data_IF_363934965646
#
_entry.id   IF_363934965646
#
_cell.length_a   1.000
_cell.length_b   1.000
_cell.length_c   1.000
_cell.angle_alpha   90.00
_cell.angle_beta   90.00
_cell.angle_gamma   90.00
#
_symmetry.space_group_name_H-M   'P 1'
#
loop_
_entity.id
_entity.type
_entity.pdbx_description
1 polymer ?
#
# COMPACT_ATOMS: atom_id res chain seq x y z
N UNK A 1 -0.67 -10.19 -5.90
CA UNK A 1 0.24 -9.38 -5.76
C UNK A 1 0.02 -8.41 -6.16
N UNK A 2 -0.78 -6.99 -5.62
CA UNK A 2 -1.47 -6.16 -5.63
C UNK A 2 -0.15 -4.69 -6.13
N UNK A 3 1.09 -4.79 -5.24
CA UNK A 3 1.60 -4.00 -5.89
C UNK A 3 2.56 -4.38 -6.80
N UNK A 4 2.95 -5.85 -6.85
CA UNK A 4 3.99 -5.93 -8.67
C UNK A 4 3.16 -5.69 -9.53
N UNK A 5 1.44 -5.79 -9.75
CA UNK A 5 0.63 -5.63 -10.65
C UNK A 5 0.53 -4.08 -10.94
N UNK A 6 0.44 -2.78 -10.00
CA UNK A 6 0.43 -1.44 -10.14
C UNK A 6 1.75 -1.47 -10.67
N UNK A 7 3.31 -2.02 -10.36
CA UNK A 7 4.07 -1.67 -10.97
C UNK A 7 4.69 -1.72 -11.94
N UNK A 8 4.39 -3.07 -12.10
CA UNK A 8 5.00 -4.06 -13.40
C UNK A 8 5.80 -4.77 -13.44
N UNK A 9 6.03 -4.97 -11.38
CA UNK A 9 7.03 -5.62 -11.37
C UNK A 9 7.22 -7.52 -11.89
N UNK A 10 7.87 -8.16 -12.46
CA UNK A 10 7.72 -9.31 -13.16
C UNK A 10 9.08 -10.21 -12.59
N UNK A 11 9.74 -10.03 -11.31
CA UNK A 11 10.82 -10.49 -11.07
C UNK A 11 9.96 -11.88 -9.78
N UNK A 12 10.74 -12.51 -9.06
CA UNK A 12 9.99 -13.65 -8.12
C UNK A 12 9.98 -12.62 -6.39
N UNK A 13 9.71 -13.28 -6.23
CA UNK A 13 8.70 -12.88 -4.60
C UNK A 13 10.15 -13.57 -3.66
N UNK A 14 10.87 -13.66 -2.68
CA UNK A 14 11.59 -14.23 -1.93
C UNK A 14 11.34 -13.88 -0.52
N UNK A 15 10.65 -14.71 0.52
CA UNK A 15 10.36 -15.14 1.88
C UNK A 15 11.23 -15.17 2.73
N UNK A 16 12.25 -14.61 3.49
CA UNK A 16 12.98 -14.89 4.29
C UNK A 16 12.42 -15.45 5.70
N UNK A 17 12.44 -16.30 5.57
CA UNK A 17 11.61 -16.70 7.43
C UNK A 17 12.92 -16.82 8.77
N UNK A 18 13.96 -16.60 8.42
CA UNK A 18 14.93 -15.74 9.04
C UNK A 18 14.40 -14.80 10.24
N UNK A 19 13.54 -13.60 9.90
CA UNK A 19 12.76 -12.49 10.34
C UNK A 19 11.60 -12.79 11.28
N UNK A 20 11.64 -12.40 12.31
CA UNK A 20 10.27 -12.55 13.21
C UNK A 20 8.97 -12.17 12.23
N UNK A 21 8.28 -12.54 12.27
CA UNK A 21 6.63 -12.44 11.97
C UNK A 21 6.21 -11.49 12.67
N UNK A 22 5.41 -10.35 12.31
CA UNK A 22 4.94 -9.83 12.97
C UNK A 22 3.30 -10.42 13.52
N UNK A 23 2.39 -9.35 13.83
CA UNK A 23 0.64 -9.81 14.40
C UNK A 23 0.21 -10.66 13.33
N UNK A 24 -0.21 -11.88 13.39
CA UNK A 24 -0.89 -12.16 11.92
C UNK A 24 -2.45 -11.88 11.30
N UNK A 25 -2.99 -10.82 12.68
CA UNK A 25 -4.22 -10.04 12.09
C UNK A 25 -3.81 -8.79 12.92
N UNK A 26 -4.41 -7.77 12.39
CA UNK A 26 -4.49 -6.16 12.73
C UNK A 26 -5.89 -5.71 11.94
N UNK A 27 -6.57 -5.39 12.69
CA UNK A 27 -8.12 -5.45 12.04
C UNK A 27 -9.08 -4.96 13.00
N UNK A 28 -9.60 -3.47 12.86
CA UNK A 28 -10.23 -2.47 13.80
C UNK A 28 -12.04 -2.67 13.09
N UNK A 29 -12.79 -2.88 14.45
CA UNK A 29 -13.82 -2.55 14.17
C UNK A 29 -14.52 -1.07 14.07
N UNK A 30 -14.97 -1.08 13.33
CA UNK A 30 -15.49 0.99 12.74
C UNK A 30 -16.64 1.26 13.48
N UNK A 31 -17.08 0.30 13.51
CA UNK A 31 -18.81 0.98 13.97
C UNK A 31 -18.92 1.98 14.38
N UNK A 32 -18.46 2.47 15.96
CA UNK A 32 -18.47 3.68 16.67
C UNK A 32 -17.84 4.24 15.91
N UNK A 33 -17.09 4.68 14.90
CA UNK A 33 -17.15 5.81 13.94
C UNK A 33 -17.72 6.32 13.57
N UNK A 34 -18.57 4.83 12.48
CA UNK A 34 -19.77 5.19 11.51
C UNK A 34 -21.25 5.71 12.66
N UNK A 35 -21.21 4.98 13.74
CA UNK A 35 -22.61 5.95 14.03
C UNK A 35 -22.26 6.99 14.90
N UNK A 36 -21.08 7.51 15.73
CA UNK A 36 -21.14 8.99 16.51
C UNK A 36 -20.30 9.87 14.98
N UNK A 37 -20.44 9.34 13.88
CA UNK A 37 -19.75 10.55 13.24
C UNK A 37 -20.27 10.13 11.60
N UNK A 38 -21.03 9.64 11.70
CA UNK A 38 -21.66 9.01 10.32
C UNK A 38 -20.06 8.62 9.21
N UNK A 39 -18.93 8.52 10.35
CA UNK A 39 -17.50 8.25 9.09
C UNK A 39 -17.36 6.69 8.58
N UNK A 40 -17.20 6.86 7.16
CA UNK A 40 -16.63 5.86 6.33
C UNK A 40 -15.36 6.02 5.29
N UNK A 41 -14.82 5.16 5.24
CA UNK A 41 -13.93 4.77 4.04
C UNK A 41 -14.45 4.85 3.41
N UNK A 42 -14.40 6.55 1.80
CA UNK A 42 -14.47 5.99 0.53
C UNK A 42 -13.47 5.65 -0.36
N UNK A 43 -12.00 5.88 0.18
CA UNK A 43 -11.08 4.97 -0.75
C UNK A 43 -10.99 3.60 -0.89
N UNK A 44 -11.28 3.31 -1.90
CA UNK A 44 -11.05 1.63 -1.68
C UNK A 44 -9.48 1.08 -2.12
N UNK A 45 -9.13 0.41 -1.68
CA UNK A 45 -8.13 -0.32 -1.18
C UNK A 45 -6.91 0.03 -2.60
N UNK A 46 -7.69 -0.74 -3.50
CA UNK A 46 -6.54 -0.94 -4.90
C UNK A 46 -6.59 0.59 -5.58
N UNK A 47 -7.80 1.66 -5.29
CA UNK A 47 -7.69 3.16 -5.58
C UNK A 47 -6.55 3.82 -4.93
N UNK A 48 -6.52 3.50 -3.69
CA UNK A 48 -5.41 4.31 -2.70
C UNK A 48 -4.18 3.87 -3.44
N UNK A 49 -3.81 2.21 -3.26
CA UNK A 49 -2.34 1.87 -4.13
C UNK A 49 -2.52 2.46 -4.95
N UNK A 50 -2.96 2.57 -6.16
CA UNK A 50 -2.95 3.70 -7.56
C UNK A 50 -2.74 5.15 -7.39
N UNK A 51 -3.38 5.46 -6.42
CA UNK A 51 -3.11 6.67 -6.21
C UNK A 51 -1.59 7.53 -5.68
N UNK A 52 -1.28 6.41 -4.43
CA UNK A 52 0.35 6.76 -4.10
C UNK A 52 1.15 6.38 -4.96
N UNK A 53 0.67 5.36 -5.29
CA UNK A 53 2.19 4.92 -6.71
C UNK A 53 2.47 6.18 -7.75
N UNK A 54 1.41 6.39 -8.02
CA UNK A 54 1.35 7.38 -9.41
C UNK A 54 1.78 8.71 -8.39
N UNK A 55 1.56 9.15 -7.34
CA UNK A 55 2.12 10.30 -6.46
C UNK A 55 3.56 10.27 -6.24
N UNK A 56 4.23 8.85 -6.38
CA UNK A 56 5.12 8.32 -5.41
C UNK A 56 6.22 8.50 -7.08
N UNK A 57 6.00 8.33 -8.38
CA UNK A 57 6.10 8.17 -9.60
C UNK A 57 6.67 9.82 -10.26
N UNK A 58 5.75 10.86 -9.38
CA UNK A 58 5.60 12.08 -9.66
C UNK A 58 6.75 12.76 -8.83
N UNK A 59 6.59 12.59 -7.15
CA UNK A 59 7.45 13.16 -6.98
C UNK A 59 8.96 12.66 -6.23
N UNK A 60 9.37 11.66 -7.12
CA UNK A 60 10.95 11.12 -7.40
C UNK A 60 11.28 12.42 -8.23
N UNK A 61 12.70 13.06 -7.59
CA UNK A 61 13.45 13.79 -8.50
C UNK A 61 13.85 12.45 -9.70
N UNK A 62 14.22 12.85 -10.69
CA UNK A 62 14.20 11.68 -11.65
C UNK A 62 16.11 11.43 -11.02
N UNK A 63 16.27 10.20 -10.96
CA UNK A 63 17.98 10.04 -10.69
C UNK A 63 18.57 9.58 -12.13
N UNK A 64 18.58 11.14 -12.62
CA UNK A 64 19.22 11.20 -13.72
C UNK A 64 19.94 12.39 -13.62
N UNK A 65 20.92 11.98 -12.74
CA UNK A 65 22.37 13.03 -12.40
C UNK A 65 23.19 11.86 -12.06
N UNK A 66 24.07 11.06 -12.17
CA UNK A 66 25.36 10.55 -12.94
C UNK A 66 25.54 9.42 -13.88
N UNK A 67 25.79 10.17 -15.00
CA UNK A 67 26.88 9.59 -15.92
C UNK A 67 27.74 9.05 -15.57
#
# INVERSE_FOLDING_TARGET
HKIAQITGFEGRFVWDTSKPNGQPRRCLDVSRAREAFGFEAKTGFDEGLRQVYAWYKQARPTLESQQ
#
